data_IF_145483079912
#
_entry.id   IF_145483079912
#
_cell.length_a   1.000
_cell.length_b   1.000
_cell.length_c   1.000
_cell.angle_alpha   90.00
_cell.angle_beta   90.00
_cell.angle_gamma   90.00
#
_symmetry.space_group_name_H-M   'P 1'
#
loop_
_entity.id
_entity.type
_entity.pdbx_description
1 polymer ?
#
# COMPACT_ATOMS: atom_id res chain seq x y z
N UNK A 1 23.81 -10.34 -17.27
CA UNK A 1 23.04 -10.78 -16.62
C UNK A 1 21.68 -10.07 -16.60
N UNK A 2 20.77 -10.70 -16.60
CA UNK A 2 19.28 -10.80 -17.45
C UNK A 2 18.87 -10.79 -15.77
N UNK A 3 19.11 -9.29 -15.30
CA UNK A 3 17.72 -9.54 -13.80
C UNK A 3 16.51 -9.37 -14.47
N UNK A 4 15.64 -10.19 -13.97
CA UNK A 4 14.31 -10.43 -14.28
C UNK A 4 13.69 -8.67 -13.67
N UNK A 5 13.55 -7.62 -14.66
CA UNK A 5 12.96 -7.24 -13.37
C UNK A 5 11.10 -7.29 -13.03
N UNK A 6 11.55 -7.55 -11.85
CA UNK A 6 10.22 -7.79 -11.63
C UNK A 6 8.95 -7.17 -12.30
N UNK A 7 8.15 -7.61 -12.64
CA UNK A 7 6.78 -6.37 -12.89
C UNK A 7 6.96 -5.92 -12.04
N UNK A 8 6.64 -4.18 -12.35
CA UNK A 8 5.96 -3.59 -11.62
C UNK A 8 4.64 -3.04 -11.45
N UNK A 9 4.26 -3.34 -10.76
CA UNK A 9 2.45 -3.09 -10.15
C UNK A 9 1.93 -2.00 -9.32
N UNK A 10 1.03 -1.45 -9.74
CA UNK A 10 1.19 -0.14 -9.63
C UNK A 10 -0.85 0.10 -8.75
N UNK A 11 -0.24 0.55 -7.83
CA UNK A 11 -1.85 1.93 -6.89
C UNK A 11 -1.85 3.11 -7.32
N UNK A 12 -2.96 3.38 -7.41
CA UNK A 12 -2.87 5.56 -7.30
C UNK A 12 -3.96 5.41 -6.05
N UNK A 13 -3.42 6.61 -5.35
CA UNK A 13 -4.37 7.09 -3.83
C UNK A 13 -4.22 8.77 -4.48
N UNK A 14 -5.33 9.37 -3.56
CA UNK A 14 -4.83 10.84 -3.79
C UNK A 14 -5.54 11.72 -4.75
N UNK A 15 -5.18 11.39 -5.82
CA UNK A 15 -5.64 11.58 -7.59
C UNK A 15 -6.87 12.15 -7.84
N UNK A 16 -7.36 13.34 -7.34
CA UNK A 16 -8.91 13.69 -7.86
C UNK A 16 -9.35 13.65 -9.53
N UNK A 17 -8.47 14.73 -10.16
CA UNK A 17 -8.24 14.79 -11.35
C UNK A 17 -7.65 13.46 -12.63
N UNK A 18 -8.78 13.23 -12.75
CA UNK A 18 -9.42 12.37 -13.77
C UNK A 18 -8.10 12.04 -14.93
N UNK A 19 -7.59 13.15 -15.85
CA UNK A 19 -7.05 13.54 -16.80
C UNK A 19 -5.33 13.07 -16.01
N UNK A 20 -4.92 13.59 -15.27
CA UNK A 20 -4.07 12.96 -14.16
C UNK A 20 -3.18 11.63 -14.23
N UNK A 21 -4.71 11.22 -13.66
CA UNK A 21 -4.81 9.80 -12.92
C UNK A 21 -4.47 9.25 -14.92
N UNK A 22 -5.55 9.62 -15.82
CA UNK A 22 -4.96 9.01 -17.32
C UNK A 22 -3.61 8.59 -17.54
N UNK A 23 -3.18 10.01 -17.56
CA UNK A 23 -1.51 10.69 -17.93
C UNK A 23 -0.52 9.30 -16.93
N UNK A 24 -0.52 9.57 -16.05
CA UNK A 24 -0.19 8.13 -14.85
C UNK A 24 -0.24 6.83 -15.34
N UNK A 25 -1.33 6.35 -16.04
CA UNK A 25 -1.78 5.23 -15.95
C UNK A 25 -1.29 4.58 -17.53
N UNK A 26 -1.45 5.64 -18.30
CA UNK A 26 -0.35 5.85 -19.50
C UNK A 26 1.02 5.58 -19.45
N UNK A 27 1.24 6.24 -18.88
CA UNK A 27 2.93 6.18 -18.38
C UNK A 27 3.47 4.90 -17.87
N UNK A 28 2.79 4.40 -16.76
CA UNK A 28 2.64 3.05 -16.49
C UNK A 28 3.74 2.01 -17.83
N UNK A 29 1.65 1.99 -18.09
CA UNK A 29 1.34 0.99 -19.23
C UNK A 29 2.79 1.13 -20.08
N UNK A 30 3.08 2.46 -20.99
CA UNK A 30 4.38 2.51 -21.50
C UNK A 30 5.49 2.12 -21.37
N UNK A 31 5.65 2.06 -19.90
CA UNK A 31 6.93 1.70 -19.58
C UNK A 31 6.94 0.56 -19.33
N UNK A 32 6.10 -0.96 -19.22
CA UNK A 32 5.86 -2.06 -19.42
C UNK A 32 5.15 -2.41 -18.07
N UNK A 33 4.59 -1.48 -16.98
CA UNK A 33 4.04 -1.51 -15.55
C UNK A 33 2.80 -2.02 -16.12
N UNK A 34 2.09 -2.54 -14.69
CA UNK A 34 0.76 -2.83 -14.53
C UNK A 34 0.15 -2.23 -13.82
N UNK A 35 -1.01 -1.72 -14.37
CA UNK A 35 -1.80 -0.46 -12.86
C UNK A 35 -3.24 -1.50 -12.51
N UNK A 36 -3.24 -1.32 -11.22
CA UNK A 36 -4.74 -2.08 -10.43
C UNK A 36 -5.40 -0.76 -10.43
N UNK A 37 -6.45 -1.09 -10.96
CA UNK A 37 -7.48 0.08 -10.39
C UNK A 37 -8.45 -0.09 -9.07
N UNK A 38 -9.77 0.33 -8.92
CA UNK A 38 -10.65 0.22 -7.31
C UNK A 38 -10.15 1.39 -6.43
N UNK A 39 -11.29 1.23 -5.29
CA UNK A 39 -11.38 2.27 -3.96
C UNK A 39 -10.21 1.69 -3.63
N UNK A 40 -10.43 0.35 -3.23
CA UNK A 40 -9.59 -0.48 -2.44
C UNK A 40 -8.13 -0.97 -2.68
N UNK A 41 -7.24 -0.86 -1.46
CA UNK A 41 -6.09 -1.28 -1.18
C UNK A 41 -5.77 -2.63 -1.97
N UNK A 42 -4.97 -3.00 -2.63
CA UNK A 42 -4.50 -4.72 -3.43
C UNK A 42 -3.29 -4.61 -2.79
N UNK A 43 -3.56 -6.39 -2.11
CA UNK A 43 -1.78 -6.78 -1.41
C UNK A 43 -0.75 -6.80 -2.76
N UNK A 44 -1.14 -7.49 -3.96
CA UNK A 44 -0.32 -7.74 -4.85
C UNK A 44 0.96 -6.23 -5.99
N UNK A 45 0.08 -4.93 -5.19
CA UNK A 45 0.89 -4.20 -6.03
C UNK A 45 2.27 -4.06 -5.22
N UNK A 46 3.39 -3.47 -5.82
CA UNK A 46 4.82 -3.52 -5.50
C UNK A 46 5.19 -2.24 -5.18
N UNK A 47 4.49 -1.06 -5.71
CA UNK A 47 4.03 0.54 -5.73
C UNK A 47 2.63 0.97 -5.82
N UNK A 48 3.05 2.04 -4.74
CA UNK A 48 1.93 3.10 -4.31
C UNK A 48 1.92 4.42 -4.81
N UNK A 49 1.50 4.80 -5.95
CA UNK A 49 1.76 6.71 -6.51
C UNK A 49 0.70 7.56 -5.75
N UNK A 50 1.32 8.13 -5.02
CA UNK A 50 0.09 9.58 -4.28
C UNK A 50 1.30 10.88 -4.47
N UNK A 51 1.03 11.94 -4.40
CA UNK A 51 0.80 13.10 -4.00
C UNK A 51 1.59 13.65 -3.16
N UNK A 52 1.23 12.97 -1.76
CA UNK A 52 1.93 13.63 -0.69
C UNK A 52 1.82 12.52 0.25
N UNK A 53 2.00 12.35 1.71
CA UNK A 53 1.45 11.44 2.83
C UNK A 53 0.20 11.82 2.82
N UNK A 54 -0.73 10.76 3.56
CA UNK A 54 -2.16 11.06 3.63
C UNK A 54 -2.52 9.74 4.55
N UNK A 55 -3.97 10.25 5.29
CA UNK A 55 -3.94 8.97 6.03
C UNK A 55 -5.08 8.24 5.40
N UNK A 56 -4.93 7.83 4.04
CA UNK A 56 -5.74 6.85 3.48
C UNK A 56 -5.37 5.66 3.18
N UNK A 57 -6.71 4.75 3.08
CA UNK A 57 -6.14 3.03 3.67
C UNK A 57 -4.99 2.74 2.85
N UNK A 58 -4.99 2.87 1.35
CA UNK A 58 -4.16 2.51 0.91
C UNK A 58 -2.94 2.81 1.26
N UNK A 59 -2.61 4.18 1.34
CA UNK A 59 -1.38 4.27 1.80
C UNK A 59 -0.64 4.16 3.55
N UNK A 60 -1.49 3.45 4.35
CA UNK A 60 -1.22 3.20 5.73
C UNK A 60 -1.17 1.44 5.30
N UNK A 61 -1.67 1.38 4.05
CA UNK A 61 -1.56 -0.39 4.11
C UNK A 61 -0.38 -0.82 3.38
N UNK A 62 -0.25 0.49 2.09
CA UNK A 62 1.15 0.11 1.56
C UNK A 62 2.54 0.38 2.79
N UNK A 63 2.84 1.22 3.44
CA UNK A 63 3.13 1.34 4.27
C UNK A 63 3.54 0.09 5.14
N UNK A 64 2.72 -0.12 5.64
CA UNK A 64 2.40 -1.85 6.43
C UNK A 64 3.10 -2.57 5.63
N UNK A 65 2.95 -2.68 4.79
CA UNK A 65 3.28 -3.89 3.76
C UNK A 65 4.85 -4.02 2.96
N UNK A 66 5.70 -2.47 3.78
CA UNK A 66 7.05 -2.32 3.05
C UNK A 66 6.80 -2.08 1.30
N UNK A 67 5.76 -1.89 0.94
CA UNK A 67 5.72 -1.14 -0.65
C UNK A 67 6.38 -0.05 -0.86
N UNK A 68 6.89 0.05 -1.99
CA UNK A 68 7.14 1.84 -2.46
C UNK A 68 6.22 2.55 -2.88
N UNK A 69 5.97 3.31 -2.14
CA UNK A 69 4.97 4.58 -2.04
C UNK A 69 6.03 5.76 -2.28
N UNK A 70 5.43 6.31 -3.95
CA UNK A 70 6.37 7.13 -4.27
C UNK A 70 5.53 8.21 -4.84
N UNK A 71 6.15 9.52 -4.72
CA UNK A 71 5.63 10.80 -6.34
C UNK A 71 4.97 10.46 -7.37
N UNK A 72 4.21 11.44 -7.97
CA UNK A 72 3.99 10.93 -9.35
C UNK A 72 5.50 11.34 -10.16
N UNK A 73 6.30 12.09 -9.59
CA UNK A 73 7.18 12.33 -10.45
C UNK A 73 8.00 11.30 -11.27
N UNK A 74 8.00 10.69 -10.30
CA UNK A 74 8.74 8.79 -10.65
C UNK A 74 8.08 8.65 -11.83
N UNK A 75 7.03 8.38 -12.30
CA UNK A 75 6.41 8.21 -13.24
C UNK A 75 6.58 8.86 -14.42
N UNK A 76 6.69 10.16 -14.32
CA UNK A 76 7.16 11.46 -15.54
C UNK A 76 8.04 11.25 -15.73
N UNK A 77 9.51 11.37 -14.82
CA UNK A 77 10.39 11.23 -15.07
C UNK A 77 10.97 9.84 -15.71
N UNK A 78 10.05 8.71 -15.40
CA UNK A 78 10.72 7.61 -15.78
C UNK A 78 10.39 7.58 -17.47
N UNK A 79 9.01 7.80 -17.76
CA UNK A 79 8.70 7.79 -19.32
C UNK A 79 9.68 8.41 -19.77
N UNK A 80 9.94 10.08 -19.57
CA UNK A 80 10.94 11.33 -20.25
C UNK A 80 12.29 9.97 -19.89
N UNK A 81 12.42 9.12 -19.27
CA UNK A 81 13.99 8.96 -19.39
C UNK A 81 13.65 7.92 -20.21
N UNK A 82 12.59 7.02 -20.85
CA UNK A 82 12.66 5.66 -21.34
C UNK A 82 12.36 4.44 -20.70
N UNK A 83 12.60 4.51 -19.70
CA UNK A 83 12.98 3.72 -18.53
C UNK A 83 12.42 3.66 -17.16
N UNK A 84 12.54 2.39 -16.36
CA UNK A 84 11.88 2.96 -14.60
C UNK A 84 13.54 3.49 -14.35
N UNK A 85 13.11 4.72 -13.30
CA UNK A 85 14.76 5.21 -12.61
C UNK A 85 14.60 4.93 -11.03
N UNK A 86 15.32 4.80 -10.31
CA UNK A 86 15.69 4.16 -9.00
C UNK A 86 14.35 5.22 -8.15
N UNK A 87 13.38 4.01 -7.30
CA UNK A 87 12.29 4.68 -6.90
C UNK A 87 13.12 5.85 -5.68
N UNK A 88 13.63 5.83 -4.87
CA UNK A 88 14.22 6.06 -3.83
C UNK A 88 14.37 7.62 -3.54
N UNK A 89 14.62 8.34 -5.04
CA UNK A 89 14.60 9.61 -5.06
C UNK A 89 13.27 10.05 -4.90
N UNK A 90 12.08 9.52 -5.37
CA UNK A 90 10.92 9.70 -5.47
C UNK A 90 10.01 8.82 -4.18
N UNK A 91 10.85 8.90 -2.78
CA UNK A 91 9.95 8.64 -1.80
C UNK A 91 9.00 9.56 -1.05
N UNK A 92 7.65 9.62 -0.74
CA UNK A 92 7.51 10.25 -0.27
C UNK A 92 8.13 10.95 1.26
N UNK A 93 8.13 11.88 1.70
CA UNK A 93 8.32 12.33 2.99
C UNK A 93 7.32 13.21 3.28
N UNK A 94 7.57 13.50 4.74
CA UNK A 94 7.33 14.41 5.68
C UNK A 94 8.12 15.73 5.53
N UNK A 95 7.76 16.73 5.38
CA UNK A 95 8.86 17.41 5.72
C UNK A 95 8.15 18.79 6.09
N UNK A 96 8.30 19.06 7.67
CA UNK A 96 7.74 20.20 8.79
C UNK A 96 9.08 21.44 8.13
N UNK A 97 9.15 22.41 8.50
CA UNK A 97 9.64 23.74 7.82
C UNK A 97 11.03 23.92 9.20
N UNK A 98 10.80 23.03 10.21
CA UNK A 98 11.89 23.28 11.08
C UNK A 98 12.71 21.80 11.32
N UNK A 99 12.62 20.37 10.51
CA UNK A 99 13.14 19.25 10.75
C UNK A 99 13.25 18.47 9.66
N UNK A 100 14.30 17.94 9.64
CA UNK A 100 15.12 16.80 8.15
C UNK A 100 14.13 15.40 7.60
N UNK A 101 13.75 15.67 6.73
CA UNK A 101 12.49 15.05 5.77
C UNK A 101 12.41 13.86 6.18
N UNK A 102 11.37 13.59 7.03
CA UNK A 102 11.23 11.95 7.39
C UNK A 102 10.63 10.74 5.96
N UNK A 103 11.15 9.83 6.25
CA UNK A 103 10.32 8.84 4.98
C UNK A 103 9.82 7.51 5.71
N UNK A 104 7.93 7.95 6.07
CA UNK A 104 7.25 7.09 7.05
C UNK A 104 7.35 5.68 6.88
N UNK A 105 7.64 5.34 4.82
CA UNK A 105 7.60 4.23 4.70
C UNK A 105 9.15 3.20 4.85
N UNK A 106 10.36 4.31 4.64
CA UNK A 106 11.55 3.55 4.11
C UNK A 106 11.81 2.55 5.25
N UNK A 107 11.49 2.89 6.87
CA UNK A 107 11.79 1.80 8.09
C UNK A 107 11.23 0.84 7.28
N UNK A 108 9.88 0.30 7.32
CA UNK A 108 9.53 -0.69 6.83
C UNK A 108 9.70 -1.31 5.92
N UNK A 109 10.15 -1.06 4.65
CA UNK A 109 10.25 -1.32 3.38
C UNK A 109 11.86 -1.60 3.66
N UNK A 110 12.57 -1.37 4.59
CA UNK A 110 14.14 -1.91 4.49
C UNK A 110 13.86 -3.24 5.39
N UNK A 111 13.18 -3.05 6.39
CA UNK A 111 13.08 -4.09 6.83
C UNK A 111 12.47 -5.28 6.12
N UNK A 112 11.29 -5.30 5.65
CA UNK A 112 10.87 -5.85 4.78
C UNK A 112 11.37 -6.44 3.69
N UNK A 113 12.20 -5.76 3.14
CA UNK A 113 13.22 -6.19 2.01
C UNK A 113 14.18 -7.17 2.46
N UNK A 114 14.49 -7.24 3.49
CA UNK A 114 15.51 -8.62 4.42
C UNK A 114 14.88 -9.59 3.66
N UNK A 115 13.55 -9.92 3.84
CA UNK A 115 12.83 -11.55 4.07
C UNK A 115 12.93 -12.00 5.32
N UNK A 116 13.59 -10.86 6.45
CA UNK A 116 12.99 -11.30 7.91
C UNK A 116 11.55 -10.71 8.57
N UNK A 117 10.53 -10.15 7.71
CA UNK A 117 9.42 -10.10 7.81
C UNK A 117 8.73 -9.84 6.69
N UNK A 118 7.37 -9.57 6.49
CA UNK A 118 6.33 -9.99 5.59
C UNK A 118 5.73 -8.34 5.22
N UNK A 119 5.24 -7.89 7.29
CA UNK A 119 4.88 -6.39 6.87
C UNK A 119 4.94 -6.22 8.90
N UNK A 120 4.97 -4.78 9.00
CA UNK A 120 4.69 -3.99 9.82
C UNK A 120 4.38 -5.03 11.10
N UNK A 121 3.39 -5.77 11.16
CA UNK A 121 2.20 -6.63 11.74
C UNK A 121 2.57 -7.70 11.65
N UNK A 122 3.51 -8.35 11.52
CA UNK A 122 3.65 -9.90 11.11
C UNK A 122 3.48 -10.44 13.06
N UNK A 123 2.64 -11.96 12.42
CA UNK A 123 2.67 -12.22 13.61
C UNK A 123 1.51 -11.92 15.10
N UNK A 124 1.00 -10.48 14.69
CA UNK A 124 0.11 -10.07 15.87
C UNK A 124 -1.09 -10.39 15.76
N UNK A 125 -1.94 -10.61 16.67
CA UNK A 125 -2.80 -11.21 16.82
C UNK A 125 -3.87 -9.84 17.79
N UNK A 126 -5.05 -9.17 16.87
CA UNK A 126 -5.85 -8.00 17.51
C UNK A 126 -7.16 -7.97 17.50
N UNK A 127 -7.26 -7.75 18.43
CA UNK A 127 -9.11 -7.52 18.66
C UNK A 127 -9.12 -5.94 18.26
N UNK A 128 -10.09 -5.45 17.47
CA UNK A 128 -10.87 -4.27 17.21
C UNK A 128 -11.53 -4.24 17.80
N UNK A 129 -11.92 -3.25 18.93
CA UNK A 129 -13.55 -2.47 19.37
C UNK A 129 -13.72 -1.05 18.78
N UNK A 130 -14.93 -0.87 17.89
CA UNK A 130 -14.88 0.26 17.23
C UNK A 130 -16.48 0.50 17.05
N UNK A 131 -16.68 1.47 17.64
CA UNK A 131 -18.27 2.24 16.88
C UNK A 131 -18.26 2.52 16.11
N UNK A 132 -17.53 3.02 15.43
CA UNK A 132 -17.73 3.56 13.74
C UNK A 132 -17.29 2.36 12.47
N UNK A 133 -17.79 1.30 11.99
CA UNK A 133 -17.38 0.69 10.75
C UNK A 133 -16.70 1.44 10.16
N UNK A 134 -16.53 2.34 9.77
CA UNK A 134 -15.30 3.13 9.02
C UNK A 134 -14.19 3.08 9.64
N UNK A 135 -14.11 3.12 10.80
CA UNK A 135 -12.72 3.28 11.54
C UNK A 135 -12.13 1.64 10.90
N UNK A 136 -13.38 0.49 11.46
CA UNK A 136 -13.28 -0.67 11.54
C UNK A 136 -12.62 -1.34 10.03
N UNK A 137 -13.11 -0.74 8.96
CA UNK A 137 -12.77 -1.19 7.93
C UNK A 137 -11.02 -0.84 7.62
N UNK A 138 -10.66 0.23 8.36
CA UNK A 138 -9.45 1.00 8.42
C UNK A 138 -8.33 -0.30 8.72
N UNK A 139 -8.68 -0.38 9.98
CA UNK A 139 -8.14 -1.40 10.39
C UNK A 139 -8.13 -3.08 9.98
N UNK A 140 -9.11 -3.45 9.69
CA UNK A 140 -9.63 -4.75 9.19
C UNK A 140 -8.14 -4.82 7.72
N UNK A 141 -8.06 -3.70 7.07
CA UNK A 141 -7.13 -4.04 5.84
C UNK A 141 -5.99 -3.62 6.08
N UNK A 142 -5.37 -2.93 7.34
CA UNK A 142 -4.24 -3.19 7.56
C UNK A 142 -3.70 -4.31 8.00
N UNK A 143 -4.62 -5.23 8.93
CA UNK A 143 -4.65 -6.69 9.40
C UNK A 143 -4.26 -7.63 8.50
N UNK A 144 -5.59 -7.75 7.46
CA UNK A 144 -5.42 -8.89 6.63
C UNK A 144 -4.01 -9.28 5.98
N UNK A 145 -3.01 -8.13 5.52
CA UNK A 145 -2.27 -8.39 4.74
C UNK A 145 -0.97 -8.98 5.86
N UNK A 146 -1.10 -8.67 6.63
CA UNK A 146 0.26 -8.52 7.88
C UNK A 146 -0.13 -9.26 8.97
N UNK A 147 -1.06 -9.32 9.75
CA UNK A 147 -1.81 -10.16 10.90
C UNK A 147 -2.84 -11.25 11.15
N UNK A 148 -3.05 -11.88 11.84
CA UNK A 148 -4.38 -12.60 11.57
C UNK A 148 -5.40 -11.80 12.59
N UNK A 149 -6.62 -11.66 12.28
CA UNK A 149 -7.53 -10.57 13.08
C UNK A 149 -8.44 -11.97 13.39
N UNK A 150 -8.28 -11.44 15.24
CA UNK A 150 -9.39 -12.54 15.74
C UNK A 150 -10.48 -12.20 15.86
N UNK A 151 -11.28 -10.97 15.56
CA UNK A 151 -12.48 -10.53 15.23
C UNK A 151 -12.77 -8.92 15.25
N UNK A 152 -13.66 -8.27 14.89
CA UNK A 152 -14.63 -7.09 14.55
C UNK A 152 -15.32 -7.56 15.76
N UNK A 153 -15.50 -6.68 16.84
CA UNK A 153 -16.27 -6.04 17.63
C UNK A 153 -16.82 -4.60 17.16
N UNK A 154 -18.38 -4.61 16.55
CA UNK A 154 -18.67 -3.25 16.32
C UNK A 154 -20.06 -2.74 17.73
N UNK A 155 -20.28 -2.15 18.22
CA UNK A 155 -21.12 -1.69 19.08
C UNK A 155 -22.67 -2.03 18.62
N UNK A 156 -22.82 -1.58 16.82
CA UNK A 156 -23.90 -1.64 16.45
C UNK A 156 -24.26 -2.96 15.64
N UNK A 157 -23.77 -3.83 15.48
CA UNK A 157 -23.66 -5.25 15.01
C UNK A 157 -23.24 -6.18 15.87
N UNK A 158 -24.14 -7.55 15.98
CA UNK A 158 -23.60 -8.55 16.61
C UNK A 158 -22.16 -9.00 16.03
N UNK A 159 -21.22 -9.67 17.27
CA UNK A 159 -20.14 -10.14 17.02
C UNK A 159 -20.34 -11.04 15.62
N UNK A 160 -19.76 -10.99 14.17
CA UNK A 160 -18.95 -12.00 13.34
C UNK A 160 -17.92 -12.43 13.52
N UNK A 161 -17.38 -13.62 14.94
CA UNK A 161 -16.78 -14.63 14.57
C UNK A 161 -16.26 -14.86 13.00
N UNK A 162 -15.36 -15.15 12.79
CA UNK A 162 -14.75 -16.08 11.72
C UNK A 162 -14.53 -17.30 12.21
N UNK A 163 -15.63 -18.48 12.22
CA UNK A 163 -15.44 -19.48 12.74
C UNK A 163 -14.41 -19.96 11.44
N UNK A 164 -13.36 -20.68 11.88
CA UNK A 164 -12.32 -21.57 11.05
C UNK A 164 -13.29 -22.74 11.41
N UNK A 165 -14.29 -22.97 10.48
CA UNK A 165 -14.21 -24.36 9.32
C UNK A 165 -13.39 -24.92 8.35
N UNK A 166 -12.78 -26.02 8.88
CA UNK A 166 -11.44 -26.27 7.69
C UNK A 166 -13.07 -27.74 7.69
N UNK A 167 -14.00 -27.56 6.37
CA UNK A 167 -14.97 -28.81 6.61
C UNK A 167 -15.06 -28.97 4.65
N UNK A 168 -13.69 -30.05 4.06
CA UNK A 168 -13.95 -30.78 3.46
C UNK A 168 -15.29 -31.66 3.10
N UNK A 169 -16.29 -31.48 2.07
CA UNK A 169 -16.91 -32.10 1.76
C UNK A 169 -18.20 -32.39 0.55
N UNK A 170 -18.07 -32.57 -0.70
CA UNK A 170 -19.07 -33.04 -1.77
C UNK A 170 -19.61 -31.43 -2.29
#
# INVERSE_FOLDING_TARGET
TFRMERCKIFQISGIKNRDKKRVLVKGIQQLGGKYIGGSVYKNGITHLITPQVSPSEKFLAACAAGKWVVTLDYVVDSVKNGSWLPERSYEVAISTASSAAFYPVRQWREKVATGRMTGAFQGWRVLLMVQDVRMALMFWFISTNTCDLLGIACSTVPLVTPSLDLGCQL
#
